data_IF_587760902510
#
_entry.id   IF_587760902510
#
_cell.length_a   1.000
_cell.length_b   1.000
_cell.length_c   1.000
_cell.angle_alpha   90.00
_cell.angle_beta   90.00
_cell.angle_gamma   90.00
#
_symmetry.space_group_name_H-M   'P 1'
#
loop_
_entity.id
_entity.type
_entity.pdbx_description
1 polymer ?
#
# COMPACT_ATOMS: atom_id res chain seq x y z
N UNK A 1 -7.32 -11.91 -10.29
CA UNK A 1 -6.32 -10.77 -10.09
C UNK A 1 -6.22 -9.45 -10.00
N UNK A 2 -6.10 -8.08 -9.00
CA UNK A 2 -6.03 -7.83 -9.81
C UNK A 2 -4.48 -6.65 -8.67
N UNK A 3 -3.77 -6.01 -9.39
CA UNK A 3 -2.77 -5.53 -8.19
C UNK A 3 -2.53 -3.79 -8.73
N UNK A 4 -2.63 -3.49 -7.65
CA UNK A 4 -2.48 -1.54 -7.43
C UNK A 4 -1.61 -1.26 -7.21
N UNK A 5 -0.33 -0.24 -8.11
CA UNK A 5 0.34 0.42 -7.56
C UNK A 5 0.38 1.70 -7.35
N UNK A 6 0.45 2.38 -5.96
CA UNK A 6 0.87 3.77 -5.95
C UNK A 6 2.18 3.93 -5.66
N UNK A 7 2.26 5.50 -6.35
CA UNK A 7 3.68 5.67 -6.42
C UNK A 7 3.90 7.43 -5.81
N UNK A 8 4.67 7.29 -4.97
CA UNK A 8 4.92 8.32 -4.31
C UNK A 8 6.26 8.96 -4.56
N UNK A 9 6.55 9.75 -5.50
CA UNK A 9 7.81 10.32 -5.99
C UNK A 9 8.18 11.55 -5.42
N UNK A 10 9.39 11.77 -5.41
CA UNK A 10 9.53 13.33 -4.57
C UNK A 10 9.60 13.58 -3.26
N UNK A 11 9.38 13.20 -2.82
CA UNK A 11 9.02 13.07 -1.39
C UNK A 11 10.09 13.91 -0.56
N UNK A 12 9.95 14.65 0.85
CA UNK A 12 10.50 15.23 1.66
C UNK A 12 11.07 14.11 3.03
N UNK A 13 11.92 14.23 3.16
CA UNK A 13 12.17 13.60 4.69
C UNK A 13 11.03 13.60 5.43
N UNK A 14 10.16 14.69 5.92
CA UNK A 14 9.19 15.18 6.30
C UNK A 14 8.07 14.26 5.92
N UNK A 15 7.52 14.34 4.82
CA UNK A 15 6.73 13.61 4.11
C UNK A 15 7.11 11.69 4.21
N UNK A 16 8.19 11.44 3.92
CA UNK A 16 8.80 10.03 4.29
C UNK A 16 8.53 9.60 5.66
N UNK A 17 8.80 10.47 6.93
CA UNK A 17 8.64 10.00 8.03
C UNK A 17 7.20 9.61 8.39
N UNK A 18 6.44 10.37 7.67
CA UNK A 18 4.94 10.74 7.80
C UNK A 18 4.16 9.56 7.19
N UNK A 19 4.51 9.27 5.65
CA UNK A 19 4.05 8.01 5.48
C UNK A 19 4.65 6.72 6.01
N UNK A 20 5.81 6.59 6.50
CA UNK A 20 6.33 5.43 7.22
C UNK A 20 5.48 5.68 8.64
N UNK A 21 5.25 6.52 9.38
CA UNK A 21 4.27 6.37 10.66
C UNK A 21 2.86 5.97 10.31
N UNK A 22 2.14 6.51 9.27
CA UNK A 22 1.05 5.81 8.66
C UNK A 22 1.28 4.50 7.89
N UNK A 23 2.00 4.00 7.06
CA UNK A 23 1.64 2.33 6.82
C UNK A 23 2.05 1.61 7.65
N UNK A 24 3.20 1.79 9.03
CA UNK A 24 3.72 0.91 9.86
C UNK A 24 2.12 0.43 11.09
N UNK A 25 1.86 2.16 11.11
CA UNK A 25 0.60 2.31 12.29
C UNK A 25 -0.72 2.30 12.44
N UNK A 26 -0.99 2.54 11.03
CA UNK A 26 -2.32 2.98 10.81
C UNK A 26 -2.99 1.86 9.58
N UNK A 27 -2.43 2.43 8.48
CA UNK A 27 -2.87 1.88 6.84
C UNK A 27 -2.69 0.36 6.77
N UNK A 28 -1.49 -0.09 7.32
CA UNK A 28 -1.29 -1.44 7.25
C UNK A 28 -2.26 -2.18 7.78
N UNK A 29 -2.84 -2.04 8.97
CA UNK A 29 -3.53 -3.13 9.71
C UNK A 29 -4.92 -2.71 9.22
N UNK A 30 -5.36 -2.00 8.56
CA UNK A 30 -6.68 -1.35 7.76
C UNK A 30 -6.66 -2.11 6.49
N UNK A 31 -5.74 -1.80 5.97
CA UNK A 31 -5.44 -2.64 4.58
C UNK A 31 -5.78 -4.16 4.65
N UNK A 32 -4.66 -5.27 5.45
CA UNK A 32 -4.68 -6.05 5.60
C UNK A 32 -6.31 -6.79 6.14
N UNK A 33 -6.76 -5.97 6.85
CA UNK A 33 -7.87 -6.61 6.97
C UNK A 33 -9.16 -6.26 6.50
N UNK A 34 -9.27 -6.13 5.09
CA UNK A 34 -10.34 -5.53 4.07
C UNK A 34 -10.32 -7.24 3.31
N UNK A 35 -12.08 -7.88 3.19
CA UNK A 35 -12.25 -8.54 1.89
C UNK A 35 -11.58 -8.76 0.65
N UNK A 36 -11.12 -9.31 0.43
CA UNK A 36 -10.11 -10.01 -0.88
C UNK A 36 -8.91 -9.83 -0.85
N UNK A 37 -8.10 -9.29 0.11
CA UNK A 37 -6.57 -8.66 -0.20
C UNK A 37 -6.07 -9.68 -0.11
N UNK A 38 -4.74 -9.77 -0.74
CA UNK A 38 -3.98 -11.11 -1.09
C UNK A 38 -2.70 -10.91 -0.40
N UNK A 39 -2.20 -9.76 -0.85
CA UNK A 39 -0.83 -9.62 -0.52
C UNK A 39 -0.46 -7.87 -0.67
N UNK A 40 0.49 -7.06 0.50
CA UNK A 40 0.68 -5.69 0.43
C UNK A 40 2.37 -5.93 0.38
N UNK A 41 2.87 -4.73 -0.45
CA UNK A 41 4.52 -5.06 -0.55
C UNK A 41 4.05 -3.20 -0.28
N UNK A 42 4.96 -2.65 0.37
CA UNK A 42 5.46 -1.37 0.89
C UNK A 42 7.34 -0.72 0.53
N UNK A 43 7.98 -0.50 -1.03
CA UNK A 43 8.86 -0.43 -1.22
C UNK A 43 9.57 0.91 -1.35
N UNK A 44 10.77 0.81 -1.52
CA UNK A 44 11.78 1.94 -1.66
C UNK A 44 12.51 1.68 -3.07
N UNK A 45 12.49 3.11 -3.83
CA UNK A 45 13.79 2.49 -4.89
C UNK A 45 15.29 2.95 -4.39
N UNK A 46 16.16 2.55 -5.31
CA UNK A 46 17.68 3.48 -4.69
C UNK A 46 17.84 4.88 -4.63
N UNK A 47 16.46 5.55 -5.06
CA UNK A 47 16.94 7.09 -5.06
C UNK A 47 15.95 7.70 -4.22
N UNK A 48 14.96 6.79 -3.63
CA UNK A 48 14.45 7.22 -2.57
C UNK A 48 12.82 7.14 -2.68
N UNK A 49 12.36 7.00 -3.88
CA UNK A 49 11.08 7.07 -4.21
C UNK A 49 10.88 6.19 -3.43
N UNK A 50 9.32 5.93 -3.12
CA UNK A 50 8.40 4.70 -2.66
C UNK A 50 7.26 4.52 -3.48
N UNK A 51 6.35 3.12 -3.02
CA UNK A 51 6.06 2.56 -3.76
C UNK A 51 5.16 1.75 -2.99
N UNK A 52 3.97 1.37 -3.05
CA UNK A 52 2.69 0.73 -2.80
C UNK A 52 2.43 -0.37 -3.48
N UNK A 53 2.29 -1.43 -3.40
CA UNK A 53 1.53 -2.75 -4.26
C UNK A 53 0.56 -3.50 -3.19
N UNK A 54 -0.50 -3.14 -3.61
CA UNK A 54 -1.54 -3.91 -2.89
C UNK A 54 -2.30 -5.26 -4.15
N UNK A 55 -2.54 -6.47 -4.09
CA UNK A 55 -2.94 -7.51 -4.40
C UNK A 55 -4.13 -7.85 -4.33
N UNK A 56 -5.36 -8.05 -4.84
CA UNK A 56 -6.65 -8.02 -4.62
C UNK A 56 -7.49 -9.74 -5.67
N UNK A 57 -8.03 -9.88 -5.07
CA UNK A 57 -8.96 -11.47 -5.66
C UNK A 57 -9.38 -10.45 -6.78
N UNK A 58 -10.08 -9.16 -6.95
CA UNK A 58 -11.01 -8.56 -7.94
C UNK A 58 -10.74 -7.22 -7.63
N UNK A 59 -11.45 -6.19 -8.95
CA UNK A 59 -11.34 -5.12 -8.89
C UNK A 59 -12.31 -4.63 -7.58
N UNK A 60 -13.57 -5.12 -7.29
CA UNK A 60 -14.65 -3.90 -6.65
C UNK A 60 -13.94 -4.65 -4.91
N UNK A 61 -13.12 -5.86 -4.80
CA UNK A 61 -12.62 -5.94 -3.56
C UNK A 61 -11.37 -4.62 -3.59
N UNK A 62 -10.76 -4.60 -4.76
CA UNK A 62 -9.57 -3.19 -4.33
C UNK A 62 -10.42 -1.89 -4.58
N UNK A 63 -11.58 -1.96 -5.18
CA UNK A 63 -12.07 -0.42 -5.06
C UNK A 63 -12.50 -0.06 -3.31
N UNK A 64 -13.81 -0.93 -2.78
CA UNK A 64 -14.36 -1.14 -1.23
C UNK A 64 -13.19 -0.99 -0.53
N UNK A 65 -12.21 -2.54 -0.66
CA UNK A 65 -10.99 -2.45 0.56
C UNK A 65 -10.00 -0.57 0.50
N UNK A 66 -10.06 -0.18 -0.60
CA UNK A 66 -9.15 1.15 -0.23
C UNK A 66 -10.04 2.42 0.40
N UNK A 67 -11.04 2.39 -0.56
CA UNK A 67 -11.72 3.43 0.54
C UNK A 67 -12.12 3.46 1.83
N UNK A 68 -12.48 1.93 2.31
CA UNK A 68 -12.73 1.34 4.18
C UNK A 68 -10.92 1.62 4.64
N UNK A 69 -10.11 1.24 4.09
CA UNK A 69 -8.77 1.12 4.52
C UNK A 69 -8.49 2.73 4.57
N UNK A 70 -8.53 4.03 4.14
CA UNK A 70 -8.33 5.34 4.25
C UNK A 70 -9.01 6.05 4.84
N UNK A 71 -10.54 5.28 5.24
CA UNK A 71 -11.31 5.73 5.95
C UNK A 71 -11.18 5.41 7.87
N UNK A 72 -10.26 4.52 8.04
CA UNK A 72 -9.35 4.36 9.10
C UNK A 72 -9.17 5.58 9.87
N UNK A 73 -9.93 5.71 11.26
CA UNK A 73 -9.48 7.01 11.88
C UNK A 73 -7.92 6.85 11.87
N UNK A 74 -7.55 8.32 12.34
CA UNK A 74 -5.88 8.52 11.74
C UNK A 74 -5.65 8.20 13.87
N UNK A 75 -4.73 7.79 13.44
CA UNK A 75 -4.15 7.71 15.24
C UNK A 75 -3.36 9.17 15.74
N UNK A 76 -3.23 9.00 17.33
CA UNK A 76 -2.58 9.79 17.95
C UNK A 76 -1.45 10.46 17.57
N UNK A 77 -1.61 11.68 17.15
CA UNK A 77 -0.09 12.38 16.33
C UNK A 77 -0.52 12.57 15.17
N UNK A 78 -1.39 11.69 14.19
CA UNK A 78 -1.11 11.85 12.36
C UNK A 78 -2.45 12.92 12.56
N UNK A 79 -1.90 13.68 11.51
CA UNK A 79 -2.63 14.26 10.71
C UNK A 79 -2.35 14.14 9.24
N UNK A 80 -4.11 14.28 8.48
CA UNK A 80 -4.30 14.04 7.36
C UNK A 80 -3.33 14.61 6.37
N UNK A 81 -3.20 15.62 6.40
CA UNK A 81 -2.40 16.61 5.85
C UNK A 81 -1.00 16.48 5.36
N UNK A 82 -0.57 15.84 6.41
CA UNK A 82 0.76 15.32 6.71
C UNK A 82 1.59 13.95 5.80
N UNK A 83 0.06 13.17 5.78
CA UNK A 83 0.88 11.98 5.19
C UNK A 83 0.41 12.17 3.79
N UNK A 84 1.41 11.87 2.67
CA UNK A 84 1.11 12.42 1.18
C UNK A 84 0.54 10.91 0.34
N UNK A 85 -0.36 11.44 -0.45
CA UNK A 85 -0.88 10.63 -1.43
C UNK A 85 0.16 10.15 -2.90
N UNK A 86 -0.12 9.49 -3.33
CA UNK A 86 0.47 8.92 -4.68
C UNK A 86 0.38 10.15 -5.84
N UNK A 87 1.86 9.96 -6.07
CA UNK A 87 1.74 11.27 -7.16
C UNK A 87 1.33 10.28 -8.02
N UNK A 88 1.02 9.13 -8.57
CA UNK A 88 0.41 8.61 -9.80
C UNK A 88 -0.09 6.81 -9.41
N UNK A 89 -1.35 6.47 -9.60
CA UNK A 89 -1.59 5.03 -9.54
C UNK A 89 -1.87 4.31 -11.12
N UNK A 90 -1.51 2.89 -10.75
CA UNK A 90 -1.41 1.85 -11.90
C UNK A 90 -2.33 0.76 -11.77
N UNK A 91 -3.27 0.26 -12.42
CA UNK A 91 -4.08 -0.85 -12.15
C UNK A 91 -3.87 -2.21 -13.18
N UNK A 92 -3.36 -3.08 -12.63
CA UNK A 92 -2.99 -4.03 -13.70
C UNK A 92 -3.54 -5.29 -13.46
N UNK A 93 -3.96 -6.51 -14.06
CA UNK A 93 -4.30 -7.09 -13.67
C UNK A 93 -3.80 -8.78 -13.88
N UNK A 94 -3.52 -9.20 -12.67
CA UNK A 94 -2.32 -10.74 -12.61
C UNK A 94 -2.49 -11.88 -13.21
N UNK A 95 -2.20 -11.84 -14.46
CA UNK A 95 -2.14 -13.13 -15.81
C UNK A 95 -1.98 -14.31 -14.82
N UNK A 96 -1.33 -14.46 -13.64
CA UNK A 96 -0.64 -15.76 -13.53
C UNK A 96 0.55 -15.05 -11.76
N UNK A 97 0.34 -16.27 -11.64
CA UNK A 97 1.20 -15.90 -9.95
C UNK A 97 1.98 -17.31 -9.15
N UNK A 98 3.33 -17.08 -9.47
CA UNK A 98 4.01 -17.92 -9.09
C UNK A 98 4.53 -17.88 -7.82
N UNK A 99 4.43 -18.51 -6.84
CA UNK A 99 5.59 -18.13 -5.47
C UNK A 99 5.99 -19.04 -4.81
N UNK A 100 6.96 -19.25 -4.72
CA UNK A 100 7.90 -20.32 -4.18
C UNK A 100 7.66 -20.83 -2.95
N UNK A 101 7.96 -21.71 -2.39
CA UNK A 101 7.90 -22.47 -1.17
C UNK A 101 8.25 -21.72 -0.07
N UNK A 102 8.16 -21.36 1.39
CA UNK A 102 9.38 -21.13 2.06
C UNK A 102 10.62 -21.41 2.12
N UNK A 103 10.43 -22.88 2.15
CA UNK A 103 11.98 -23.47 2.55
C UNK A 103 12.73 -22.73 1.44
N UNK A 104 12.81 -22.61 0.27
CA UNK A 104 13.52 -21.53 -0.94
C UNK A 104 14.02 -20.66 -0.82
N UNK A 105 13.20 -19.56 -0.49
CA UNK A 105 13.40 -18.49 0.34
C UNK A 105 14.56 -18.10 1.17
N UNK A 106 15.09 -17.61 1.40
CA UNK A 106 16.94 -17.47 1.61
C UNK A 106 16.76 -16.46 2.63
#
# INVERSE_FOLDING_TARGET
MIARFGYFEGLTEKQKRAQEDNASRRFKAALISQPGILAVYYMESPNGDRATISVWENKQAMEQGGIKANAAPLLPGQRGEDIPSPSRVEIWEVLDQFVAPAAVRA
#
